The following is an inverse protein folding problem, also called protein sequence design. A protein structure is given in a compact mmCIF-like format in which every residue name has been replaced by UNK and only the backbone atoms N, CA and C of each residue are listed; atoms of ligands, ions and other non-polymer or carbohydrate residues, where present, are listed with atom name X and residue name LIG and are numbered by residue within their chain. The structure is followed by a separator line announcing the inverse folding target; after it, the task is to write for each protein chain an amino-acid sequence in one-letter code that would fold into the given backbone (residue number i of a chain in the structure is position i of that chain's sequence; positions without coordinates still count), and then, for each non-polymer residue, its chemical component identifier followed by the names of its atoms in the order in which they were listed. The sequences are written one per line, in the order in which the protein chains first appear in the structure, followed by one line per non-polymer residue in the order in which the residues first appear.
data_IF_884628547031
#
_entry.id   IF_884628547031
#
_cell.length_a   1.000
_cell.length_b   1.000
_cell.length_c   1.000
_cell.angle_alpha   90.00
_cell.angle_beta   90.00
_cell.angle_gamma   90.00
#
_symmetry.space_group_name_H-M   'P 1'
#
loop_
_entity.id
_entity.type
_entity.pdbx_description
1 polymer ?
#
# COMPACT_ATOMS: atom_id res chain seq x y z
N UNK A 1 -11.86 3.44 12.26
CA UNK A 1 -10.74 4.66 11.93
C UNK A 1 -10.06 3.81 11.01
N UNK A 2 -9.04 4.21 9.85
CA UNK A 2 -8.07 3.82 9.29
C UNK A 2 -6.93 4.69 10.21
N UNK A 3 -5.88 4.28 10.87
CA UNK A 3 -4.68 4.48 11.76
C UNK A 3 -3.52 4.34 10.86
N UNK A 4 -3.39 5.59 10.88
CA UNK A 4 -1.99 6.10 10.22
C UNK A 4 -1.02 5.65 10.96
N UNK A 5 0.50 4.99 10.44
CA UNK A 5 1.50 4.26 11.12
C UNK A 5 1.98 5.97 11.55
N UNK A 6 2.94 5.87 12.64
CA UNK A 6 3.88 7.35 13.17
C UNK A 6 4.51 7.45 11.74
N UNK A 7 4.87 8.98 11.52
CA UNK A 7 6.05 9.45 10.51
C UNK A 7 7.23 8.45 10.19
N UNK A 8 7.52 8.27 8.83
CA UNK A 8 8.86 6.89 8.78
C UNK A 8 9.62 7.77 8.00
N UNK A 9 11.16 7.43 7.56
CA UNK A 9 11.77 7.58 7.14
C UNK A 9 11.03 6.86 5.48
N UNK A 10 11.86 7.32 4.16
CA UNK A 10 11.48 7.09 2.93
C UNK A 10 12.78 5.57 2.85
N UNK A 11 13.82 5.83 3.37
CA UNK A 11 14.57 4.41 3.61
C UNK A 11 13.75 3.48 4.09
N UNK A 12 13.09 3.73 5.27
CA UNK A 12 12.43 2.46 6.26
C UNK A 12 11.18 2.26 5.02
N UNK A 13 10.45 3.02 4.79
CA UNK A 13 9.37 2.86 3.51
C UNK A 13 9.50 1.51 2.69
N UNK A 14 11.29 1.98 2.04
CA UNK A 14 11.07 1.38 0.86
C UNK A 14 11.89 0.07 1.34
N UNK A 15 12.79 0.03 2.55
CA UNK A 15 13.16 -1.85 2.69
C UNK A 15 11.54 -2.00 3.48
N UNK A 16 10.71 -1.65 4.11
CA UNK A 16 9.44 -2.79 4.34
C UNK A 16 8.97 -3.18 3.09
N UNK A 17 9.29 -2.49 2.01
CA UNK A 17 8.52 -2.96 0.64
C UNK A 17 9.08 -3.59 -0.22
N UNK A 18 10.69 -3.60 0.28
CA UNK A 18 11.37 -4.92 -0.20
C UNK A 18 10.97 -6.45 0.58
N UNK A 19 11.10 -6.55 1.53
CA UNK A 19 10.49 -7.32 2.43
C UNK A 19 9.54 -8.09 1.59
N UNK A 20 8.46 -6.90 1.87
CA UNK A 20 7.17 -7.07 1.45
C UNK A 20 6.72 -7.84 -0.04
N UNK A 21 7.37 -8.19 -0.97
CA UNK A 21 7.46 -7.52 -1.91
C UNK A 21 8.71 -8.76 -2.61
N UNK A 22 9.36 -9.40 -1.58
CA UNK A 22 10.75 -10.40 -1.52
C UNK A 22 11.10 -9.58 -2.78
N UNK A 23 11.81 -8.57 -2.73
CA UNK A 23 12.47 -7.39 -3.40
C UNK A 23 12.15 -7.74 -4.97
N UNK A 24 10.67 -7.84 -5.34
CA UNK A 24 10.40 -8.18 -6.83
C UNK A 24 10.48 -6.46 -7.63
N UNK A 25 10.57 -5.63 -6.65
CA UNK A 25 10.13 -4.52 -7.66
C UNK A 25 11.74 -3.88 -7.56
N UNK A 26 12.75 -4.22 -7.15
CA UNK A 26 14.12 -3.24 -7.15
C UNK A 26 14.21 -1.92 -6.90
N UNK A 27 13.88 -1.35 -5.86
CA UNK A 27 13.37 -0.22 -5.40
C UNK A 27 14.95 0.39 -5.02
N UNK A 28 15.43 1.86 -6.03
CA UNK A 28 16.26 2.06 -4.96
C UNK A 28 15.90 3.68 -5.11
N UNK A 29 16.70 4.36 -4.28
CA UNK A 29 16.17 5.84 -3.89
C UNK A 29 17.64 6.49 -4.50
N UNK A 30 17.40 7.70 -4.91
CA UNK A 30 18.01 8.72 -5.52
C UNK A 30 19.13 8.99 -4.41
N UNK A 31 20.11 9.47 -4.72
CA UNK A 31 21.30 10.14 -3.49
C UNK A 31 20.69 11.40 -2.35
N UNK A 32 20.63 11.14 -0.87
CA UNK A 32 20.39 11.89 -0.14
C UNK A 32 19.07 11.86 0.16
N UNK A 33 18.57 10.85 -0.45
CA UNK A 33 17.21 10.54 -0.65
C UNK A 33 16.27 9.97 1.00
N UNK A 34 17.22 9.30 1.58
CA UNK A 34 16.67 7.97 2.67
C UNK A 34 16.55 8.58 4.25
N UNK A 35 16.47 9.73 3.96
CA UNK A 35 16.49 10.18 5.49
C UNK A 35 14.91 11.52 5.65
N UNK A 36 14.68 11.63 4.08
CA UNK A 36 13.56 12.30 3.89
C UNK A 36 11.90 11.70 4.89
N UNK A 37 11.66 12.53 5.81
CA UNK A 37 10.37 11.75 6.51
C UNK A 37 9.00 11.90 5.39
N UNK A 38 8.56 10.99 5.49
CA UNK A 38 7.40 10.67 5.00
C UNK A 38 6.11 10.37 5.75
N UNK A 39 5.32 10.99 5.63
CA UNK A 39 3.49 11.26 6.40
C UNK A 39 2.46 10.76 5.74
N UNK A 40 2.88 10.87 4.42
CA UNK A 40 1.41 10.24 3.58
C UNK A 40 1.59 10.00 2.13
N UNK A 41 0.96 9.09 1.53
CA UNK A 41 0.57 9.17 0.19
C UNK A 41 0.10 10.01 -0.41
N UNK A 42 0.09 10.90 -2.20
CA UNK A 42 -1.03 11.85 -2.33
C UNK A 42 -1.02 11.51 -3.66
N UNK A 43 -1.96 12.22 -4.59
CA UNK A 43 -2.07 12.48 -5.76
C UNK A 43 -1.45 13.12 -6.47
N UNK A 44 -0.73 12.77 -7.76
CA UNK A 44 0.44 14.33 -8.02
C UNK A 44 0.20 15.34 -8.32
N UNK A 45 -1.03 16.04 -8.20
CA UNK A 45 -1.56 16.77 -8.55
C UNK A 45 -1.70 17.67 -7.12
N UNK A 46 -1.81 17.30 -6.08
CA UNK A 46 -2.24 17.51 -4.44
C UNK A 46 -0.99 17.20 -3.52
N UNK A 47 0.03 16.44 -3.91
CA UNK A 47 0.78 16.22 -3.09
C UNK A 47 1.75 17.02 -2.58
N UNK A 48 2.34 17.35 -1.11
CA UNK A 48 2.95 17.95 -0.92
C UNK A 48 4.21 17.54 0.16
N UNK A 49 4.86 18.19 0.96
CA UNK A 49 5.69 18.18 2.19
C UNK A 49 5.39 16.98 2.85
N UNK A 50 6.10 16.31 2.55
CA UNK A 50 5.71 14.61 3.89
C UNK A 50 5.19 13.62 2.98
N UNK A 51 4.66 13.79 1.65
CA UNK A 51 4.21 13.16 0.85
C UNK A 51 4.53 12.19 -0.16
N UNK A 52 4.45 10.72 -0.33
CA UNK A 52 4.57 10.37 -1.25
C UNK A 52 3.89 10.58 -2.36
N UNK A 53 4.66 10.75 -3.99
CA UNK A 53 4.03 10.68 -4.70
C UNK A 53 4.07 9.30 -6.14
N UNK A 54 3.37 9.14 -6.66
CA UNK A 54 3.83 7.75 -8.12
C UNK A 54 3.24 7.85 -9.32
N UNK A 55 4.21 7.91 -10.09
CA UNK A 55 3.64 7.93 -11.98
C UNK A 55 3.63 6.72 -12.24
N UNK A 56 2.11 5.47 -12.10
CA UNK A 56 2.65 4.71 -13.08
C UNK A 56 2.05 4.83 -14.56
N UNK A 57 1.43 5.93 -15.13
CA UNK A 57 1.18 6.15 -16.84
C UNK A 57 1.58 7.55 -16.96
N UNK A 58 2.51 6.92 -18.30
CA UNK A 58 3.60 8.20 -18.80
C UNK A 58 2.57 9.05 -19.37
N UNK A 59 1.33 9.24 -19.39
CA UNK A 59 0.31 10.34 -19.91
C UNK A 59 0.37 11.48 -18.59
N UNK A 60 0.86 11.39 -17.77
CA UNK A 60 1.45 11.98 -16.33
C UNK A 60 2.63 12.55 -15.99
N UNK A 61 3.12 12.69 -16.87
CA UNK A 61 4.75 12.59 -16.59
C UNK A 61 4.63 14.55 -16.39
N UNK A 62 4.13 15.09 -17.26
CA UNK A 62 4.16 16.87 -17.32
C UNK A 62 3.39 16.88 -15.20
N UNK A 63 2.73 16.45 -14.95
CA UNK A 63 2.20 16.61 -14.03
C UNK A 63 3.16 16.11 -12.66
N UNK A 64 3.51 14.74 -12.51
CA UNK A 64 4.89 14.51 -12.16
C UNK A 64 6.28 15.12 -11.90
N UNK A 65 6.44 15.81 -13.08
CA UNK A 65 7.73 16.97 -13.91
C UNK A 65 7.16 18.09 -12.41
N UNK A 66 5.68 19.06 -12.32
CA UNK A 66 5.18 19.62 -11.47
C UNK A 66 4.98 19.42 -9.94
N UNK A 67 4.66 18.05 -9.69
CA UNK A 67 4.64 17.67 -8.22
C UNK A 67 5.53 18.15 -7.39
N UNK A 68 4.49 18.55 -6.07
CA UNK A 68 5.55 18.82 -4.96
C UNK A 68 5.58 17.90 -3.65
N UNK A 69 5.26 16.67 -4.04
CA UNK A 69 5.92 15.04 -2.86
C UNK A 69 7.11 15.69 -2.59
N UNK A 70 7.90 15.11 -1.56
CA UNK A 70 8.93 14.80 -1.25
C UNK A 70 9.88 13.78 -1.90
N UNK A 71 8.91 12.80 -2.11
CA UNK A 71 9.19 11.86 -2.88
C UNK A 71 8.53 11.36 -3.83
N UNK A 72 8.97 11.01 -5.65
CA UNK A 72 8.16 10.55 -6.23
C UNK A 72 8.89 9.15 -6.85
N UNK A 73 7.87 8.45 -7.15
CA UNK A 73 7.80 6.86 -7.19
C UNK A 73 7.57 6.67 -8.88
N UNK A 74 8.54 6.38 -10.17
CA UNK A 74 8.47 6.30 -11.06
C UNK A 74 8.84 5.07 -11.61
N UNK A 75 9.41 4.66 -13.01
CA UNK A 75 10.15 3.68 -13.51
C UNK A 75 11.69 4.63 -14.31
N UNK A 76 12.79 4.07 -14.19
CA UNK A 76 13.97 4.55 -14.89
C UNK A 76 13.84 5.21 -16.27
N UNK A 77 12.52 4.71 -17.26
CA UNK A 77 11.99 5.09 -18.52
C UNK A 77 11.58 6.59 -18.19
N UNK A 78 10.31 6.64 -17.36
CA UNK A 78 10.02 8.08 -16.92
C UNK A 78 11.59 9.08 -16.46
N UNK A 79 11.31 8.82 -15.51
CA UNK A 79 13.00 9.62 -15.35
C UNK A 79 13.53 10.15 -16.14
N UNK A 80 13.96 9.47 -17.09
CA UNK A 80 14.47 9.61 -18.38
C UNK A 80 13.97 10.69 -19.35
N UNK A 81 12.45 10.07 -19.61
CA UNK A 81 11.56 10.80 -20.40
C UNK A 81 11.20 12.65 -19.39
N UNK A 82 11.84 12.60 -18.23
CA UNK A 82 11.39 13.73 -18.02
C UNK A 82 12.59 14.67 -17.52
N UNK A 83 13.42 13.97 -17.11
CA UNK A 83 14.62 15.17 -16.48
C UNK A 83 16.08 14.36 -18.11
N UNK A 84 15.72 13.85 -18.43
CA UNK A 84 16.74 13.44 -19.73
C UNK A 84 17.95 12.56 -18.62
N UNK A 85 19.14 13.42 -19.16
CA UNK A 85 20.65 13.07 -17.96
C UNK A 85 20.56 13.57 -17.29
N UNK A 86 19.72 15.24 -16.62
CA UNK A 86 19.57 15.42 -15.87
C UNK A 86 19.31 14.85 -14.37
N UNK A 87 20.02 15.41 -13.08
CA UNK A 87 19.23 14.51 -12.01
C UNK A 87 18.22 15.62 -11.66
N UNK A 88 17.42 14.46 -11.65
CA UNK A 88 16.03 15.18 -10.62
C UNK A 88 16.47 16.47 -9.20
N UNK A 89 15.84 17.38 -9.09
CA UNK A 89 15.64 18.68 -9.01
C UNK A 89 15.21 17.66 -6.81
N UNK A 90 14.58 16.68 -6.82
CA UNK A 90 13.59 15.85 -5.70
C UNK A 90 14.41 14.80 -5.67
N UNK A 91 13.67 13.82 -4.72
CA UNK A 91 13.73 12.83 -4.47
C UNK A 91 13.25 11.83 -4.93
N UNK A 92 13.76 10.80 -5.97
CA UNK A 92 13.00 10.38 -6.50
C UNK A 92 13.14 8.62 -6.22
N UNK A 93 12.58 7.62 -6.10
CA UNK A 93 12.72 6.19 -5.76
C UNK A 93 12.10 5.90 -7.33
N UNK A 94 13.59 5.08 -7.98
CA UNK A 94 13.24 4.31 -8.99
C UNK A 94 12.92 2.90 -9.09
N UNK A 95 11.52 2.15 -9.70
CA UNK A 95 10.73 0.90 -9.27
C UNK A 95 10.39 0.36 -10.32
N UNK A 96 10.66 -1.10 -10.90
CA UNK A 96 9.68 -1.63 -11.98
C UNK A 96 8.51 -1.19 -11.99
N UNK A 97 7.67 -1.43 -10.78
CA UNK A 97 6.47 -0.60 -11.28
C UNK A 97 6.00 -0.49 -10.23
N UNK A 98 5.58 1.01 -10.47
CA UNK A 98 5.33 2.11 -9.44
C UNK A 98 4.01 1.99 -8.87
N UNK A 99 2.94 1.25 -9.73
CA UNK A 99 1.30 0.43 -9.12
C UNK A 99 1.38 0.05 -8.05
N UNK A 100 2.59 -1.62 -8.60
CA UNK A 100 2.28 -2.34 -7.19
C UNK A 100 3.47 -1.74 -5.81
N UNK A 101 3.89 -0.95 -6.61
CA UNK A 101 5.19 -0.11 -4.77
C UNK A 101 3.98 0.85 -4.69
N UNK A 102 3.49 1.50 -4.69
CA UNK A 102 2.32 2.03 -4.61
C UNK A 102 1.50 1.56 -3.18
N UNK A 103 0.95 0.21 -3.88
CA UNK A 103 -0.14 -0.93 -3.28
C UNK A 103 0.04 -1.32 -1.40
N UNK A 104 1.90 -1.35 -1.95
CA UNK A 104 2.38 -1.91 -0.69
C UNK A 104 2.65 -1.23 0.63
N UNK A 105 3.11 0.39 -0.46
CA UNK A 105 3.34 1.43 0.64
C UNK A 105 1.90 1.94 1.31
N UNK A 106 0.89 1.96 0.73
CA UNK A 106 -0.77 1.91 1.18
C UNK A 106 -1.00 1.30 2.46
N UNK A 107 -0.76 -0.48 2.56
CA UNK A 107 -0.86 -1.69 3.35
C UNK A 107 0.42 -1.05 4.36
N UNK A 108 1.36 -0.44 4.20
CA UNK A 108 2.52 -0.24 5.31
C UNK A 108 1.97 0.99 6.38
N UNK A 109 1.63 2.48 5.54
CA UNK A 109 1.49 3.69 5.93
C UNK A 109 -0.39 3.37 6.60
N UNK A 110 -1.10 2.72 6.10
CA UNK A 110 -2.32 2.95 6.56
C UNK A 110 -2.41 1.44 6.74
N UNK A 111 -2.14 0.89 7.84
CA UNK A 111 -2.65 -0.85 8.06
C UNK A 111 -3.76 -0.96 8.43
N UNK A 112 -4.54 -2.28 7.69
CA UNK A 112 -5.30 -2.57 8.08
C UNK A 112 -5.81 -3.16 9.49
N UNK A 113 -6.39 -3.18 10.30
CA UNK A 113 -6.58 -3.59 11.67
C UNK A 113 -6.84 -5.00 11.35
N UNK A 114 -6.57 -5.91 11.18
CA UNK A 114 -6.77 -7.86 10.86
C UNK A 114 -7.79 -7.82 12.42
N UNK A 115 -9.05 -7.68 11.89
CA UNK A 115 -10.19 -8.84 13.16
C UNK A 115 -9.75 -9.73 13.34
N UNK A 116 -9.95 -9.67 15.22
CA UNK A 116 -9.10 -11.25 15.67
C UNK A 116 -10.06 -12.64 15.15
N UNK A 117 -9.77 -13.59 15.05
CA UNK A 117 -10.32 -15.23 14.39
C UNK A 117 -11.34 -15.22 15.52
N UNK A 118 -12.22 -15.27 14.61
CA UNK A 118 -13.93 -15.91 15.75
C UNK A 118 -15.09 -16.24 15.11
N UNK A 119 -15.77 -16.51 15.87
CA UNK A 119 -16.94 -16.33 15.14
C UNK A 119 -18.00 -15.78 16.00
N UNK A 120 -18.36 -14.47 15.93
CA UNK A 120 -19.62 -13.64 16.78
C UNK A 120 -20.77 -14.94 17.16
N UNK A 121 -21.06 -14.50 18.67
CA UNK A 121 -22.16 -15.49 19.21
C UNK A 121 -23.26 -14.86 18.52
N UNK A 122 -23.56 -14.17 17.67
CA UNK A 122 -24.77 -13.39 17.24
C UNK A 122 -24.76 -13.71 15.91
N UNK A 123 -23.68 -14.85 15.16
CA UNK A 123 -23.88 -15.36 13.86
C UNK A 123 -24.51 -16.61 14.01
N UNK A 124 -25.44 -16.47 12.55
CA UNK A 124 -26.18 -17.79 12.70
C UNK A 124 -25.14 -19.24 11.93
N UNK A 125 -24.88 -20.03 11.93
CA UNK A 125 -23.83 -21.02 11.60
C UNK A 125 -24.48 -22.13 11.35
N UNK A 126 -25.05 -22.62 10.25
CA UNK A 126 -26.07 -23.90 10.21
C UNK A 126 -25.08 -25.21 10.16
N UNK A 127 -25.63 -26.24 10.70
CA UNK A 127 -25.34 -27.77 10.93
C UNK A 127 -24.58 -27.80 9.37
N UNK A 128 -23.19 -28.16 9.56
CA UNK A 128 -22.34 -28.82 8.42
C UNK A 128 -21.90 -27.83 7.81
N UNK A 129 -21.59 -26.25 8.12
CA UNK A 129 -20.87 -25.54 7.82
C UNK A 129 -19.36 -25.42 8.03
N UNK A 130 -18.21 -25.27 7.30
CA UNK A 130 -17.28 -25.49 7.91
C UNK A 130 -16.19 -23.75 7.98
N UNK A 131 -16.07 -24.04 9.66
CA UNK A 131 -15.12 -22.17 9.43
C UNK A 131 -13.43 -22.49 9.99
N UNK A 132 -12.77 -22.14 8.90
CA UNK A 132 -11.28 -22.15 9.50
C UNK A 132 -11.40 -21.49 10.96
N UNK A 133 -10.13 -21.85 11.53
CA UNK A 133 -9.91 -21.23 13.30
C UNK A 133 -9.33 -19.70 13.03
N UNK A 134 -8.90 -19.81 11.92
CA UNK A 134 -8.56 -18.39 11.42
C UNK A 134 -9.44 -17.42 10.42
N UNK A 135 -10.24 -18.08 10.54
CA UNK A 135 -11.17 -16.99 10.03
C UNK A 135 -12.34 -16.06 10.75
N UNK A 136 -12.99 -14.99 10.40
CA UNK A 136 -13.55 -13.99 11.15
C UNK A 136 -14.59 -14.04 10.76
N UNK A 137 -15.85 -14.40 12.03
CA UNK A 137 -17.44 -14.17 11.29
C UNK A 137 -18.25 -13.12 12.29
N UNK A 138 -18.70 -11.97 11.78
CA UNK A 138 -19.07 -11.03 12.95
C UNK A 138 -20.39 -11.22 12.83
N UNK A 139 -21.35 -10.64 13.30
CA UNK A 139 -22.35 -10.26 14.45
C UNK A 139 -23.78 -10.41 12.64
N UNK A 140 -24.54 -11.61 13.18
CA UNK A 140 -25.26 -11.00 12.30
C UNK A 140 -25.45 -11.68 10.97
N UNK A 141 -24.07 -12.36 10.88
CA UNK A 141 -23.56 -12.84 9.62
C UNK A 141 -24.61 -14.67 9.36
N UNK A 142 -24.92 -15.07 8.01
CA UNK A 142 -25.48 -16.26 8.24
C UNK A 142 -24.67 -17.22 7.03
N UNK A 143 -24.06 -18.32 8.04
CA UNK A 143 -23.33 -19.52 6.88
C UNK A 143 -24.21 -20.31 6.67
N UNK A 144 -24.48 -20.86 5.53
CA UNK A 144 -25.28 -21.25 5.27
C UNK A 144 -24.64 -23.35 5.51
N UNK A 145 -25.42 -24.43 5.38
CA UNK A 145 -24.95 -25.79 5.27
C UNK A 145 -24.03 -25.93 3.97
N UNK A 146 -23.14 -26.20 4.31
CA UNK A 146 -22.13 -26.80 3.23
C UNK A 146 -21.37 -25.82 2.63
N UNK A 147 -21.42 -24.59 3.19
CA UNK A 147 -20.30 -23.27 3.63
C UNK A 147 -19.25 -23.74 3.53
N UNK A 148 -18.02 -23.42 3.20
CA UNK A 148 -16.21 -23.47 3.63
C UNK A 148 -16.04 -22.42 3.95
N UNK A 149 -15.87 -21.47 5.07
CA UNK A 149 -15.04 -20.42 4.70
C UNK A 149 -13.52 -21.08 5.39
N UNK A 150 -12.53 -20.47 4.38
CA UNK A 150 -11.18 -20.95 4.98
C UNK A 150 -10.05 -19.68 4.86
N UNK A 151 -8.76 -20.54 5.60
CA UNK A 151 -8.06 -19.49 6.34
C UNK A 151 -8.26 -17.69 5.97
N UNK A 152 -8.42 -17.51 7.18
CA UNK A 152 -8.02 -15.32 7.10
C UNK A 152 -8.96 -14.95 6.20
N UNK A 153 -10.26 -16.01 6.43
CA UNK A 153 -11.00 -15.05 5.62
C UNK A 153 -12.29 -14.42 6.37
N UNK A 154 -12.61 -13.08 5.93
CA UNK A 154 -13.58 -12.23 7.03
C UNK A 154 -15.07 -12.23 6.86
N UNK A 155 -15.51 -12.72 7.12
CA UNK A 155 -17.44 -12.37 6.76
C UNK A 155 -18.08 -11.31 7.58
N UNK A 156 -17.77 -10.07 6.87
CA UNK A 156 -18.81 -8.57 7.45
C UNK A 156 -20.19 -9.32 8.49
N UNK A 157 -20.18 -8.07 9.04
CA UNK A 157 -21.91 -8.08 9.67
C UNK A 157 -23.08 -8.13 9.02
N UNK A 158 -24.06 -9.25 9.19
CA UNK A 158 -24.98 -9.08 8.38
C UNK A 158 -24.98 -9.15 6.40
N UNK A 159 -23.89 -10.40 6.68
CA UNK A 159 -23.61 -10.95 5.10
C UNK A 159 -24.66 -12.36 5.21
#
# INVERSE_FOLDING_TARGET
MIQQTAPMTLLELVDRIKEKSNDTLLSTISANGGKAEIKSIAPLETAGHGDVAFLANSRYRDAAAACKATALVLTEEDKQAIWGKKEPDRIVVITRNPYAWFAYALQIIFPQEQPEPGVDTRAVVEDGAVIDSTATVEAGAVIRKGAQVGPYCFVGANS
#
